data_IF_512662091212
#
_entry.id   IF_512662091212
#
_cell.length_a   1.000
_cell.length_b   1.000
_cell.length_c   1.000
_cell.angle_alpha   90.00
_cell.angle_beta   90.00
_cell.angle_gamma   90.00
#
_symmetry.space_group_name_H-M   'P 1'
#
loop_
_entity.id
_entity.type
_entity.pdbx_description
1 polymer ?
#
# COMPACT_ATOMS: atom_id res chain seq x y z
N UNK A 1 32.74 -46.46 2.90
CA UNK A 1 32.91 -44.94 3.98
C UNK A 1 32.18 -44.00 2.90
N UNK A 2 32.48 -44.17 1.42
CA UNK A 2 31.12 -43.22 0.48
C UNK A 2 30.04 -43.22 0.35
N UNK A 3 29.65 -44.08 0.09
CA UNK A 3 27.75 -44.47 0.34
C UNK A 3 27.65 -43.91 1.59
N UNK A 4 28.10 -44.06 2.78
CA UNK A 4 27.92 -43.61 3.98
C UNK A 4 28.13 -42.05 3.90
N UNK A 5 28.81 -41.52 3.65
CA UNK A 5 28.78 -39.71 3.43
C UNK A 5 27.56 -39.42 2.66
N UNK A 6 27.28 -40.12 1.52
CA UNK A 6 26.49 -39.91 0.47
C UNK A 6 25.10 -39.65 0.95
N UNK A 7 24.61 -40.89 2.04
CA UNK A 7 23.76 -40.96 2.60
C UNK A 7 23.45 -39.96 3.91
N UNK A 8 24.18 -39.58 4.36
CA UNK A 8 24.27 -38.31 5.82
C UNK A 8 24.18 -37.28 5.16
N UNK A 9 24.22 -37.08 3.76
CA UNK A 9 24.51 -35.32 3.23
C UNK A 9 23.13 -35.16 2.81
N UNK A 10 22.04 -36.67 1.76
CA UNK A 10 20.71 -36.16 1.87
C UNK A 10 19.98 -36.22 2.62
N UNK A 11 20.46 -37.27 4.22
CA UNK A 11 19.61 -36.86 5.03
C UNK A 11 20.05 -35.32 5.58
N UNK A 12 20.71 -34.66 5.84
CA UNK A 12 21.30 -33.50 5.83
C UNK A 12 20.10 -32.29 5.85
N UNK A 13 20.42 -32.51 4.24
CA UNK A 13 19.58 -32.11 3.19
C UNK A 13 18.06 -31.61 3.32
N UNK A 14 17.41 -33.31 3.47
CA UNK A 14 16.12 -33.00 4.16
C UNK A 14 15.50 -32.92 5.26
N UNK A 15 16.36 -32.55 6.62
CA UNK A 15 15.68 -31.77 7.36
C UNK A 15 15.97 -30.58 7.80
N UNK A 16 17.15 -29.79 6.93
CA UNK A 16 17.29 -28.51 7.08
C UNK A 16 16.19 -27.50 6.67
N UNK A 17 15.53 -27.70 5.69
CA UNK A 17 14.59 -26.82 4.67
C UNK A 17 13.15 -26.50 5.55
N UNK A 18 13.03 -27.26 6.72
CA UNK A 18 11.93 -26.67 7.71
C UNK A 18 12.28 -25.35 8.59
N UNK A 19 13.31 -24.91 8.66
CA UNK A 19 13.59 -24.08 9.61
C UNK A 19 13.65 -22.23 9.10
N UNK A 20 12.99 -22.07 7.64
CA UNK A 20 12.77 -21.10 6.99
C UNK A 20 11.19 -20.57 6.88
N UNK A 21 10.41 -21.61 7.37
CA UNK A 21 9.24 -21.78 7.16
C UNK A 21 8.66 -21.22 9.17
N UNK A 22 9.43 -21.26 9.62
CA UNK A 22 8.77 -20.38 11.12
C UNK A 22 8.93 -18.93 10.74
N UNK A 23 8.03 -18.32 10.22
CA UNK A 23 8.36 -17.10 10.85
C UNK A 23 8.04 -16.60 12.16
N UNK A 24 9.34 -16.50 12.88
CA UNK A 24 8.95 -16.05 14.22
C UNK A 24 7.76 -14.74 14.09
N UNK A 25 7.02 -15.30 14.15
CA UNK A 25 6.21 -14.03 14.55
C UNK A 25 6.44 -13.95 16.10
N UNK A 26 7.09 -13.14 16.30
CA UNK A 26 7.92 -12.52 17.92
C UNK A 26 6.50 -11.24 18.15
N UNK A 27 5.47 -12.28 18.46
CA UNK A 27 4.35 -11.20 19.26
C UNK A 27 5.02 -10.72 20.73
N UNK A 28 5.69 -9.01 20.49
CA UNK A 28 5.73 -8.33 21.80
C UNK A 28 4.50 -7.78 22.09
N UNK A 29 4.87 -7.54 23.75
CA UNK A 29 3.37 -6.91 24.30
C UNK A 29 2.59 -5.60 23.57
N UNK A 30 3.68 -5.05 23.20
CA UNK A 30 2.98 -3.77 21.85
C UNK A 30 1.57 -4.06 20.58
N UNK A 31 1.39 -5.64 20.04
CA UNK A 31 0.77 -5.70 19.64
C UNK A 31 0.92 -5.84 18.12
N UNK A 32 0.42 -6.27 17.15
CA UNK A 32 0.17 -5.58 15.78
C UNK A 32 -0.92 -4.61 15.37
N UNK A 33 -0.28 -3.50 14.91
CA UNK A 33 -1.40 -2.49 14.48
C UNK A 33 -1.46 -2.22 13.00
N UNK A 34 -2.41 -3.33 12.75
CA UNK A 34 -2.46 -3.61 10.96
C UNK A 34 -3.48 -1.76 10.96
N UNK A 35 -2.42 -1.06 10.58
CA UNK A 35 -3.21 0.27 9.96
C UNK A 35 -4.39 -0.40 8.98
N UNK A 36 -5.64 -0.35 8.86
CA UNK A 36 -6.10 -0.96 7.73
C UNK A 36 -5.81 -0.62 6.47
N UNK A 37 -5.72 -1.00 5.80
CA UNK A 37 -4.95 -1.05 4.37
C UNK A 37 -6.12 -0.45 3.80
N UNK A 38 -6.17 0.96 3.49
CA UNK A 38 -7.03 1.29 2.20
C UNK A 38 -6.81 1.07 0.97
N UNK A 39 -7.51 -0.38 0.83
CA UNK A 39 -7.58 -0.84 -0.44
C UNK A 39 -7.71 0.05 -1.59
N UNK A 40 -6.84 0.44 -2.23
CA UNK A 40 -6.57 0.59 -3.35
C UNK A 40 -8.25 1.60 -4.42
N UNK A 41 -8.53 2.34 -3.40
CA UNK A 41 -9.81 3.20 -4.04
C UNK A 41 -9.02 4.94 -3.18
N UNK A 42 -8.36 5.52 -3.97
CA UNK A 42 -8.01 6.84 -4.19
C UNK A 42 -8.75 7.87 -3.20
N UNK A 43 -8.70 7.56 -1.95
CA UNK A 43 -9.38 8.54 -0.77
C UNK A 43 -8.59 10.15 -1.51
N UNK A 44 -8.98 10.20 -3.02
CA UNK A 44 -8.69 11.57 -3.11
C UNK A 44 -10.08 12.28 -2.34
N UNK A 45 -10.28 12.95 -1.54
CA UNK A 45 -11.41 13.88 -1.12
C UNK A 45 -10.84 15.20 -1.64
N UNK A 46 -11.85 15.46 -2.53
CA UNK A 46 -11.45 16.53 -3.31
C UNK A 46 -11.14 17.89 -1.82
N UNK A 47 -10.06 18.56 -2.08
CA UNK A 47 -10.11 19.52 -0.78
C UNK A 47 -11.60 20.56 -1.49
N UNK A 48 -12.39 20.99 -0.86
CA UNK A 48 -13.53 21.21 -1.97
C UNK A 48 -13.04 23.36 -1.56
N UNK A 49 -12.28 23.20 -0.93
CA UNK A 49 -10.95 24.78 -0.77
C UNK A 49 -10.66 25.25 -1.90
N UNK A 50 -9.49 23.86 -1.99
CA UNK A 50 -8.57 24.01 -2.81
C UNK A 50 -8.98 24.14 -4.69
N UNK A 51 -10.46 23.18 -5.07
CA UNK A 51 -10.68 23.03 -5.67
C UNK A 51 -11.65 24.45 -6.34
N UNK A 52 -12.05 24.98 -5.42
CA UNK A 52 -12.56 26.23 -5.59
C UNK A 52 -11.49 27.02 -6.27
N UNK A 53 -10.89 27.79 -5.31
CA UNK A 53 -9.46 28.50 -5.22
C UNK A 53 -9.15 28.37 -6.82
N UNK A 54 -8.92 27.08 -7.30
CA UNK A 54 -8.32 26.27 -8.57
C UNK A 54 -9.05 26.81 -9.86
N UNK A 55 -10.62 26.80 -9.20
CA UNK A 55 -11.56 27.24 -10.41
C UNK A 55 -11.52 28.60 -10.43
N UNK A 56 -11.39 29.43 -9.27
CA UNK A 56 -11.76 30.94 -9.47
C UNK A 56 -10.25 31.37 -10.45
N UNK A 57 -9.27 30.99 -9.71
CA UNK A 57 -7.80 31.02 -10.11
C UNK A 57 -7.24 30.62 -11.60
N UNK A 58 -7.97 29.92 -11.96
CA UNK A 58 -7.48 29.32 -13.21
C UNK A 58 -6.41 29.89 -14.53
N UNK A 59 -6.74 31.17 -14.75
CA UNK A 59 -5.84 31.95 -15.78
C UNK A 59 -4.45 32.16 -15.06
N UNK A 60 -4.69 32.22 -13.77
CA UNK A 60 -3.17 32.97 -13.06
C UNK A 60 -2.19 31.57 -12.83
N UNK A 61 -3.26 30.58 -12.80
CA UNK A 61 -2.37 29.00 -12.44
C UNK A 61 -2.12 28.53 -13.54
N UNK A 62 -2.70 29.02 -14.72
CA UNK A 62 -2.03 28.65 -16.07
C UNK A 62 -2.76 27.32 -17.01
N UNK A 63 -4.03 27.21 -16.07
CA UNK A 63 -5.07 26.30 -15.79
C UNK A 63 -5.95 26.03 -17.67
N UNK A 64 -5.88 25.55 -18.33
CA UNK A 64 -6.95 25.79 -19.46
C UNK A 64 -7.76 24.81 -19.36
N UNK A 65 -8.97 25.44 -19.55
CA UNK A 65 -10.63 24.73 -19.92
C UNK A 65 -11.36 24.69 -18.71
N UNK A 66 -12.01 23.37 -18.23
CA UNK A 66 -12.92 23.30 -17.30
C UNK A 66 -12.79 22.51 -15.71
N UNK A 67 -11.25 21.61 -16.12
CA UNK A 67 -10.90 20.75 -15.56
C UNK A 67 -11.25 20.83 -13.60
N UNK A 68 -10.71 21.95 -12.97
CA UNK A 68 -10.78 21.79 -11.51
C UNK A 68 -12.23 22.39 -11.39
N UNK A 69 -13.00 23.01 -12.27
CA UNK A 69 -14.40 23.47 -12.24
C UNK A 69 -15.13 22.66 -11.95
N UNK A 70 -14.76 21.59 -12.61
CA UNK A 70 -15.91 20.24 -13.24
C UNK A 70 -15.93 19.27 -11.96
N UNK A 71 -14.57 19.27 -11.87
CA UNK A 71 -14.02 18.43 -10.49
C UNK A 71 -15.18 18.98 -9.18
N UNK A 72 -15.12 20.42 -8.96
CA UNK A 72 -15.71 20.83 -7.78
C UNK A 72 -17.25 20.84 -7.75
N UNK A 73 -17.90 20.99 -8.92
CA UNK A 73 -19.09 20.75 -9.53
C UNK A 73 -19.88 19.11 -9.12
N UNK A 74 -18.98 18.62 -9.65
CA UNK A 74 -19.30 16.89 -9.44
C UNK A 74 -18.94 16.01 -8.22
N UNK A 75 -17.89 16.78 -7.22
CA UNK A 75 -17.77 16.57 -5.86
C UNK A 75 -18.43 17.33 -4.84
N UNK A 76 -18.46 18.36 -4.98
CA UNK A 76 -18.46 19.67 -3.69
C UNK A 76 -19.65 20.28 -3.63
N UNK A 77 -20.18 20.02 -4.86
CA UNK A 77 -21.82 20.44 -5.21
C UNK A 77 -22.97 19.91 -5.27
N UNK A 78 -22.92 18.24 -4.97
CA UNK A 78 -24.04 17.50 -4.48
C UNK A 78 -23.93 16.82 -3.26
N UNK A 79 -23.13 17.36 -2.13
CA UNK A 79 -23.58 17.11 -0.85
C UNK A 79 -24.26 18.70 -0.11
#
# INVERSE_FOLDING_TARGET
MRVYAFVIFTAAFFVLPIATFAQEVELGPGGVRVEPFHQGRSAWHPNCGELRRACLYKEELGEEGRGNCERYRHFCRSH
#
